data_IF_066931574139
#
_entry.id   IF_066931574139
#
_cell.length_a   1.000
_cell.length_b   1.000
_cell.length_c   1.000
_cell.angle_alpha   90.00
_cell.angle_beta   90.00
_cell.angle_gamma   90.00
#
_symmetry.space_group_name_H-M   'P 1'
#
loop_
_entity.id
_entity.type
_entity.pdbx_description
1 polymer ?
#
# COMPACT_ATOMS: atom_id res chain seq x y z
N UNK A 1 13.92 -20.76 3.10
CA UNK A 1 14.09 -19.41 3.55
C UNK A 1 13.22 -18.95 2.86
N UNK A 2 12.49 -17.73 2.70
CA UNK A 2 11.25 -17.02 2.24
C UNK A 2 12.84 -16.20 1.04
N UNK A 3 12.23 -16.01 0.08
CA UNK A 3 12.97 -14.90 -0.96
C UNK A 3 13.27 -13.47 -0.39
N UNK A 4 14.16 -12.92 -0.23
CA UNK A 4 14.70 -11.92 0.23
C UNK A 4 14.41 -10.74 -1.05
N UNK A 5 14.37 -9.99 -1.46
CA UNK A 5 14.06 -8.76 -2.66
C UNK A 5 14.62 -7.40 -2.35
N UNK A 6 15.29 -7.16 -3.49
CA UNK A 6 16.01 -5.44 -2.84
C UNK A 6 15.50 -4.74 -4.29
N UNK A 7 14.86 -3.56 -3.27
CA UNK A 7 14.31 -2.46 -4.76
C UNK A 7 15.78 -1.58 -5.22
N UNK A 8 16.34 -1.59 -6.24
CA UNK A 8 17.50 -0.73 -6.71
C UNK A 8 17.00 0.30 -7.74
N UNK A 9 17.52 1.15 -7.23
CA UNK A 9 17.55 2.33 -8.57
C UNK A 9 18.76 3.13 -9.10
N UNK A 10 18.68 3.26 -10.09
CA UNK A 10 19.82 4.31 -11.00
C UNK A 10 19.80 5.33 -11.30
N UNK A 11 20.50 6.49 -11.31
CA UNK A 11 20.49 7.95 -11.81
C UNK A 11 19.68 7.93 -13.61
N UNK A 12 19.58 6.84 -14.43
CA UNK A 12 18.72 6.82 -15.37
C UNK A 12 17.19 6.55 -15.33
N UNK A 13 17.27 6.43 -13.72
CA UNK A 13 16.04 6.29 -14.00
C UNK A 13 15.11 4.83 -14.04
N UNK A 14 15.93 4.25 -14.49
CA UNK A 14 15.12 2.82 -14.31
C UNK A 14 15.48 1.95 -12.87
N UNK A 15 14.89 1.06 -12.56
CA UNK A 15 15.03 -0.04 -11.09
C UNK A 15 14.89 -1.25 -11.93
N UNK A 16 15.01 -2.24 -10.60
CA UNK A 16 15.12 -3.59 -10.47
C UNK A 16 14.61 -3.72 -9.44
N UNK A 17 14.07 -5.05 -9.46
CA UNK A 17 13.71 -6.01 -7.90
C UNK A 17 14.57 -7.47 -7.90
N UNK A 18 15.34 -7.02 -7.64
CA UNK A 18 16.30 -8.62 -7.55
C UNK A 18 16.13 -9.36 -6.12
N UNK A 19 16.65 -10.69 -6.39
CA UNK A 19 16.49 -11.62 -5.51
C UNK A 19 17.80 -11.70 -4.92
N UNK A 20 17.66 -11.32 -3.46
CA UNK A 20 19.12 -11.52 -2.87
C UNK A 20 19.58 -12.90 -2.38
N UNK A 21 18.88 -13.64 -2.81
CA UNK A 21 19.44 -15.16 -2.50
C UNK A 21 20.53 -15.33 -3.24
N UNK A 22 21.64 -16.16 -2.77
CA UNK A 22 22.57 -17.04 -3.10
C UNK A 22 22.71 -17.90 -3.83
N UNK A 23 21.30 -18.44 -4.13
CA UNK A 23 20.49 -19.18 -5.02
C UNK A 23 19.99 -18.12 -6.33
N UNK A 24 20.17 -18.92 -7.25
CA UNK A 24 19.25 -17.42 -8.16
C UNK A 24 17.97 -17.62 -7.96
N UNK A 25 17.18 -16.40 -8.23
CA UNK A 25 15.67 -16.74 -8.42
C UNK A 25 15.36 -17.64 -9.66
N UNK A 26 14.55 -18.82 -10.09
CA UNK A 26 13.46 -19.19 -10.69
C UNK A 26 12.95 -18.16 -11.27
N UNK A 27 12.26 -16.89 -10.39
CA UNK A 27 11.54 -16.19 -11.25
C UNK A 27 12.35 -14.78 -12.28
N UNK A 28 11.99 -14.23 -13.04
CA UNK A 28 12.72 -13.28 -13.68
C UNK A 28 12.34 -12.15 -12.98
N UNK A 29 13.09 -11.12 -13.17
CA UNK A 29 13.44 -9.72 -12.89
C UNK A 29 12.00 -9.14 -13.03
N UNK A 30 11.89 -7.74 -12.03
CA UNK A 30 10.57 -7.38 -12.15
C UNK A 30 10.50 -6.18 -12.66
N UNK A 31 10.96 -5.09 -13.42
CA UNK A 31 11.57 -3.56 -13.81
C UNK A 31 9.86 -2.38 -13.57
N UNK A 32 8.78 -3.28 -13.23
CA UNK A 32 7.50 -3.19 -12.83
C UNK A 32 7.37 -2.65 -11.48
N UNK A 33 7.02 -1.01 -11.00
CA UNK A 33 6.43 -1.14 -9.52
C UNK A 33 5.29 -1.68 -8.97
N UNK A 34 4.83 -2.41 -9.44
CA UNK A 34 3.59 -3.39 -9.64
C UNK A 34 4.59 -4.73 -9.67
N UNK A 35 5.28 -4.77 -10.00
CA UNK A 35 6.21 -6.24 -9.24
C UNK A 35 6.42 -6.06 -8.09
N UNK A 36 6.85 -5.57 -6.88
CA UNK A 36 6.84 -4.98 -5.30
C UNK A 36 5.60 -5.89 -5.12
N UNK A 37 4.27 -5.90 -5.29
CA UNK A 37 3.20 -6.63 -4.94
C UNK A 37 3.04 -8.62 -4.56
N UNK A 38 4.53 -8.63 -5.55
CA UNK A 38 4.41 -10.21 -5.70
C UNK A 38 5.51 -10.56 -5.17
N UNK A 39 6.81 -9.14 -5.03
CA UNK A 39 8.25 -9.53 -4.29
C UNK A 39 8.36 -8.57 -3.69
N UNK A 40 8.01 -8.30 -2.05
CA UNK A 40 8.31 -7.52 -0.76
C UNK A 40 9.08 -7.41 -0.62
N UNK A 41 9.59 -5.97 -1.02
CA UNK A 41 11.42 -5.75 -0.99
C UNK A 41 11.61 -5.08 0.36
N UNK A 42 13.06 -5.84 1.14
CA UNK A 42 13.73 -5.99 1.99
C UNK A 42 14.39 -4.83 2.63
N UNK A 43 14.72 -4.19 1.61
CA UNK A 43 15.73 -3.06 1.26
C UNK A 43 15.76 -2.11 -0.06
N UNK A 44 16.24 -1.25 0.19
CA UNK A 44 16.03 0.24 -1.24
C UNK A 44 17.31 0.67 -1.05
N UNK A 45 17.89 0.75 -2.21
CA UNK A 45 18.82 0.83 -2.75
C UNK A 45 18.96 2.21 -3.97
N UNK A 46 20.18 3.07 -3.85
CA UNK A 46 19.85 4.10 -5.01
C UNK A 46 21.74 4.03 -5.07
N UNK A 47 21.65 3.23 -6.55
CA UNK A 47 23.16 3.60 -7.39
C UNK A 47 23.45 5.13 -7.95
N UNK A 48 24.25 5.89 -7.62
CA UNK A 48 24.50 6.77 -8.75
C UNK A 48 25.16 6.57 -10.17
N UNK A 49 25.59 5.83 -10.47
CA UNK A 49 25.29 5.25 -11.91
C UNK A 49 24.43 4.82 -12.82
N UNK A 50 24.49 5.00 -13.95
CA UNK A 50 23.67 4.57 -14.36
C UNK A 50 23.51 2.95 -15.13
N UNK A 51 22.32 2.39 -15.44
CA UNK A 51 22.21 0.87 -15.51
C UNK A 51 23.04 0.58 -16.99
N UNK A 52 22.95 -0.59 -17.24
CA UNK A 52 23.93 -1.23 -18.69
C UNK A 52 23.49 -0.96 -19.65
N UNK A 53 21.87 -0.39 -19.62
CA UNK A 53 21.50 -0.75 -21.01
C UNK A 53 21.59 0.20 -21.94
N UNK A 54 21.71 -0.11 -23.20
CA UNK A 54 22.71 0.66 -24.51
C UNK A 54 21.93 2.60 -24.16
N UNK A 55 20.19 2.33 -24.08
CA UNK A 55 19.38 3.75 -24.23
C UNK A 55 20.05 4.38 -23.02
N UNK A 56 20.69 4.00 -21.57
CA UNK A 56 20.88 4.51 -20.88
C UNK A 56 22.51 5.66 -20.90
N UNK A 57 23.34 4.91 -22.16
CA UNK A 57 24.51 5.22 -22.07
C UNK A 57 24.55 7.13 -22.66
N UNK A 58 23.96 7.47 -23.47
CA UNK A 58 23.18 9.24 -23.64
C UNK A 58 22.07 9.28 -23.44
N UNK A 59 21.57 9.98 -22.58
CA UNK A 59 20.10 10.14 -22.29
C UNK A 59 19.62 11.67 -23.08
N UNK A 60 19.02 11.79 -23.60
CA UNK A 60 18.70 12.98 -24.82
C UNK A 60 17.35 13.77 -24.13
N UNK A 61 16.68 12.84 -23.68
CA UNK A 61 15.28 12.86 -23.56
C UNK A 61 15.06 13.06 -22.78
N UNK A 62 15.17 13.69 -21.32
CA UNK A 62 14.91 13.92 -20.04
C UNK A 62 13.47 14.15 -19.68
N UNK A 63 13.17 15.10 -20.35
CA UNK A 63 11.61 15.48 -20.00
C UNK A 63 10.57 13.78 -19.61
N UNK A 64 10.78 13.15 -21.12
CA UNK A 64 9.85 12.36 -21.52
C UNK A 64 10.26 10.76 -20.11
N UNK A 65 11.48 11.26 -20.09
CA UNK A 65 11.78 10.11 -19.40
C UNK A 65 11.19 10.24 -17.93
N UNK A 66 11.57 11.45 -17.19
CA UNK A 66 10.93 12.28 -16.13
C UNK A 66 9.16 11.79 -15.99
N UNK A 67 8.75 12.26 -16.93
CA UNK A 67 7.17 12.26 -17.49
C UNK A 67 6.66 10.81 -16.95
N UNK A 68 7.34 10.00 -17.91
CA UNK A 68 6.88 8.25 -17.53
C UNK A 68 7.34 7.65 -16.15
N UNK A 69 8.64 7.86 -15.67
CA UNK A 69 8.78 7.95 -14.42
C UNK A 69 7.66 8.45 -13.38
N UNK A 70 7.11 9.79 -13.36
CA UNK A 70 6.40 10.62 -12.46
C UNK A 70 4.98 9.16 -12.85
N UNK A 71 4.32 9.59 -14.00
CA UNK A 71 3.05 8.50 -14.47
C UNK A 71 3.32 7.33 -13.79
N UNK A 72 4.25 6.59 -13.97
CA UNK A 72 4.26 4.88 -12.74
C UNK A 72 4.48 5.09 -12.06
N UNK A 73 4.96 6.10 -11.02
CA UNK A 73 4.37 6.30 -9.59
C UNK A 73 3.05 6.49 -9.32
N UNK A 74 2.33 7.23 -9.95
CA UNK A 74 0.98 7.42 -9.73
C UNK A 74 -0.09 6.71 -9.82
N UNK A 75 0.16 5.94 -10.89
CA UNK A 75 -0.81 4.24 -11.51
C UNK A 75 -0.62 3.61 -10.22
N UNK A 76 1.02 3.47 -9.74
CA UNK A 76 1.35 2.90 -8.59
C UNK A 76 0.09 3.42 -7.20
N UNK A 77 0.56 3.93 -6.82
CA UNK A 77 -0.14 4.64 -5.77
C UNK A 77 -1.98 4.57 -5.81
N UNK A 78 -2.25 4.97 -6.97
CA UNK A 78 -3.97 4.91 -7.02
C UNK A 78 -4.50 3.27 -7.27
N UNK A 79 -3.32 2.05 -7.71
CA UNK A 79 -3.38 0.96 -7.32
C UNK A 79 -3.22 0.58 -5.98
N UNK A 80 -2.65 1.14 -5.02
CA UNK A 80 -2.06 0.87 -3.74
C UNK A 80 -3.04 1.50 -2.98
N UNK A 81 -4.16 2.50 -3.25
CA UNK A 81 -5.20 2.75 -2.93
C UNK A 81 -6.57 2.07 -2.84
N UNK A 82 -7.15 1.47 -4.17
CA UNK A 82 -7.61 0.66 -4.52
C UNK A 82 -7.52 -0.48 -3.31
N UNK A 83 -6.38 -1.16 -3.85
CA UNK A 83 -5.87 -2.40 -2.52
C UNK A 83 -6.48 -2.54 -1.05
N UNK A 84 -5.69 -0.71 -0.46
CA UNK A 84 -5.71 -0.38 0.60
C UNK A 84 -7.67 -0.64 0.98
N UNK A 85 -8.40 0.32 0.15
CA UNK A 85 -9.95 -0.01 0.52
C UNK A 85 -10.16 -1.29 0.52
N UNK A 86 -9.90 -2.37 -0.85
CA UNK A 86 -10.24 -3.54 -0.75
C UNK A 86 -10.09 -4.48 0.29
N UNK A 87 -8.52 -4.17 0.91
CA UNK A 87 -8.89 -4.43 2.38
C UNK A 87 -9.56 -4.61 3.60
N UNK A 88 -9.68 -3.17 3.66
CA UNK A 88 -10.52 -2.71 4.83
C UNK A 88 -11.89 -3.57 4.30
N UNK A 89 -12.63 -3.14 3.21
CA UNK A 89 -13.91 -3.77 3.06
C UNK A 89 -14.02 -5.66 3.42
N UNK A 90 -12.43 -6.16 3.52
CA UNK A 90 -12.60 -7.40 3.84
C UNK A 90 -12.32 -7.43 5.22
N UNK A 91 -11.80 -6.45 6.08
CA UNK A 91 -11.68 -7.00 7.03
C UNK A 91 -13.54 -6.42 7.97
N UNK A 92 -13.91 -5.31 7.55
CA UNK A 92 -15.47 -4.55 7.83
C UNK A 92 -16.15 -6.23 7.84
N UNK A 93 -16.21 -7.00 6.60
CA UNK A 93 -16.85 -7.93 6.13
C UNK A 93 -16.94 -9.20 7.60
N UNK A 94 -15.53 -9.60 7.87
CA UNK A 94 -15.49 -10.62 9.05
C UNK A 94 -16.25 -9.93 10.24
N UNK A 95 -16.74 -11.65 10.82
CA UNK A 95 -17.75 -11.29 12.25
C UNK A 95 -17.01 -10.77 13.20
N UNK A 96 -17.71 -9.74 14.12
CA UNK A 96 -17.24 -8.97 15.07
C UNK A 96 -16.43 -9.88 15.98
N UNK A 97 -17.49 -11.12 16.48
CA UNK A 97 -17.04 -11.67 17.43
C UNK A 97 -15.18 -12.47 16.99
N UNK A 98 -14.93 -12.94 16.00
CA UNK A 98 -13.84 -12.85 15.60
C UNK A 98 -12.91 -11.92 15.58
N UNK A 99 -13.20 -10.99 15.11
CA UNK A 99 -12.42 -9.51 15.70
C UNK A 99 -12.40 -9.39 16.61
N UNK A 100 -13.45 -9.56 18.08
CA UNK A 100 -12.94 -8.87 18.88
C UNK A 100 -11.91 -10.32 20.03
N UNK A 101 -12.30 -11.52 19.36
CA UNK A 101 -11.48 -13.29 20.15
C UNK A 101 -9.74 -12.86 19.82
N UNK A 102 -9.78 -12.30 18.27
CA UNK A 102 -8.19 -12.65 17.78
C UNK A 102 -7.50 -11.50 17.58
N UNK A 103 -7.81 -10.43 18.10
CA UNK A 103 -7.41 -8.71 17.86
C UNK A 103 -6.24 -8.91 19.38
N UNK A 104 -5.60 -9.87 19.99
CA UNK A 104 -5.05 -9.29 20.88
C UNK A 104 -3.66 -8.63 20.63
N UNK A 105 -2.67 -8.49 21.46
CA UNK A 105 -1.74 -7.46 20.95
C UNK A 105 -0.58 -8.38 20.60
N UNK A 106 -0.46 -9.85 21.10
CA UNK A 106 0.43 -10.88 20.61
C UNK A 106 0.30 -11.20 19.39
N UNK A 107 -0.61 -11.42 18.78
CA UNK A 107 -0.90 -11.72 17.51
C UNK A 107 -0.81 -10.79 16.25
N UNK A 108 0.75 -10.20 16.73
CA UNK A 108 1.29 -9.21 15.78
C UNK A 108 0.37 -8.74 14.40
N UNK A 109 -0.31 -9.36 13.29
CA UNK A 109 0.00 -8.79 12.23
C UNK A 109 -1.69 -8.39 12.39
N UNK A 110 -2.58 -9.04 13.26
CA UNK A 110 -3.83 -9.19 13.04
C UNK A 110 -4.08 -7.85 14.40
N UNK A 111 -3.62 -7.72 14.96
CA UNK A 111 -3.54 -6.29 16.38
C UNK A 111 -3.38 -5.37 15.17
N UNK A 112 -2.62 -5.33 14.04
CA UNK A 112 -2.18 -4.06 13.28
C UNK A 112 -3.47 -3.74 12.14
N UNK A 113 -3.86 -4.63 11.76
CA UNK A 113 -4.66 -4.71 10.97
C UNK A 113 -6.49 -4.47 11.60
N UNK A 114 -6.34 -5.13 13.24
CA UNK A 114 -7.79 -3.97 13.89
C UNK A 114 -7.18 -2.72 13.87
N UNK A 115 -6.07 -2.60 14.73
CA UNK A 115 -5.78 -1.26 15.03
C UNK A 115 -6.00 -0.02 13.90
N UNK A 116 -5.31 -0.28 12.67
CA UNK A 116 -5.74 0.43 11.17
C UNK A 116 -7.06 0.45 10.80
N UNK A 117 -8.15 -0.26 10.97
CA UNK A 117 -9.08 -1.01 10.30
C UNK A 117 -10.45 -0.97 10.88
N UNK A 118 -9.99 -0.87 12.44
CA UNK A 118 -10.94 -0.93 13.69
C UNK A 118 -10.83 -0.44 14.88
N UNK A 119 -10.17 0.61 15.12
CA UNK A 119 -9.59 1.19 16.29
C UNK A 119 -9.05 2.62 15.58
N UNK A 120 -8.58 2.88 14.70
CA UNK A 120 -8.44 4.00 14.12
C UNK A 120 -9.37 4.64 13.84
N UNK A 121 -9.69 5.72 13.99
CA UNK A 121 -11.22 6.52 13.83
C UNK A 121 -10.59 8.16 13.66
N UNK A 122 -10.49 8.49 12.28
CA UNK A 122 -8.89 10.02 11.76
C UNK A 122 -9.51 10.22 10.34
N UNK A 123 -9.24 11.07 10.09
CA UNK A 123 -9.42 11.83 8.63
C UNK A 123 -8.28 11.39 8.03
N UNK A 124 -8.30 11.09 6.61
CA UNK A 124 -7.31 10.21 5.64
C UNK A 124 -6.09 10.95 6.23
N UNK A 125 -5.94 12.18 5.95
CA UNK A 125 -4.71 13.24 5.61
C UNK A 125 -4.47 12.97 7.43
N UNK A 126 -4.82 12.23 8.44
CA UNK A 126 -4.33 12.22 9.58
C UNK A 126 -3.83 10.70 9.58
N UNK A 127 -4.24 10.13 8.55
CA UNK A 127 -4.17 7.96 8.67
C UNK A 127 -2.48 8.13 8.60
N UNK A 128 -2.13 7.66 9.50
CA UNK A 128 -0.61 7.37 9.36
C UNK A 128 -0.08 6.03 8.63
N UNK A 129 -0.82 5.60 8.16
CA UNK A 129 -0.63 4.77 6.57
C UNK A 129 -0.48 5.68 5.31
N UNK A 130 -0.79 6.82 5.58
CA UNK A 130 -0.47 8.18 4.11
C UNK A 130 0.15 9.00 4.27
N UNK A 131 1.08 9.06 5.54
CA UNK A 131 2.62 9.80 5.61
C UNK A 131 3.14 9.86 4.35
N UNK A 132 3.61 8.69 4.25
CA UNK A 132 4.56 8.39 2.49
C UNK A 132 3.89 8.62 1.85
N UNK A 133 2.51 8.56 1.60
CA UNK A 133 1.88 8.81 0.50
C UNK A 133 1.77 10.84 0.36
N UNK A 134 1.63 11.40 1.53
CA UNK A 134 2.09 12.33 1.54
C UNK A 134 3.63 12.98 1.29
N UNK A 135 4.68 12.35 1.58
CA UNK A 135 5.82 12.59 0.93
C UNK A 135 6.02 12.57 -0.09
N UNK A 136 5.34 11.43 -1.28
CA UNK A 136 5.59 11.53 -2.69
C UNK A 136 5.08 12.64 -2.86
N UNK A 137 3.89 12.90 -2.73
CA UNK A 137 2.90 13.53 -3.56
C UNK A 137 3.83 14.87 -3.45
N UNK A 138 4.08 15.39 -2.46
CA UNK A 138 5.21 16.58 -2.01
C UNK A 138 6.55 16.41 -3.13
N UNK A 139 7.37 15.49 -3.10
CA UNK A 139 8.11 14.97 -3.68
C UNK A 139 8.10 15.52 -5.49
N UNK A 140 6.65 14.83 -5.84
CA UNK A 140 6.22 14.80 -7.09
C UNK A 140 5.96 15.96 -7.50
N UNK A 141 5.40 17.08 -6.77
CA UNK A 141 5.12 18.80 -6.74
C UNK A 141 6.43 19.27 -7.11
N UNK A 142 7.45 18.61 -6.19
CA UNK A 142 8.66 19.50 -6.79
C UNK A 142 9.57 19.07 -7.78
N UNK A 143 9.16 17.55 -8.37
CA UNK A 143 9.47 17.22 -9.65
C UNK A 143 8.87 17.99 -10.48
N UNK A 144 7.61 18.29 -10.37
CA UNK A 144 6.78 19.28 -11.60
C UNK A 144 7.40 20.88 -11.32
N UNK A 145 8.30 21.37 -10.34
CA UNK A 145 8.10 22.49 -10.48
C UNK A 145 9.75 22.73 -11.21
N UNK A 146 10.69 21.73 -11.32
CA UNK A 146 12.39 21.70 -11.91
C UNK A 146 11.76 21.25 -13.63
N UNK A 147 10.63 20.59 -14.10
CA UNK A 147 10.46 20.64 -15.24
C UNK A 147 9.75 21.79 -15.45
N UNK A 148 8.85 22.52 -14.79
CA UNK A 148 8.69 23.65 -15.28
C UNK A 148 9.56 24.71 -15.57
N UNK A 149 10.49 24.80 -15.08
CA UNK A 149 11.51 25.84 -14.37
C UNK A 149 12.77 25.48 -15.72
N UNK A 150 13.13 24.05 -15.71
CA UNK A 150 14.15 23.83 -17.13
C UNK A 150 15.04 22.83 -16.55
N UNK A 151 15.25 21.47 -17.26
CA UNK A 151 15.94 20.99 -16.53
C UNK A 151 17.60 21.04 -17.21
N UNK A 152 18.46 21.71 -16.59
CA UNK A 152 20.08 21.91 -16.89
C UNK A 152 20.41 20.18 -16.59
N UNK A 153 21.39 20.46 -16.31
CA UNK A 153 22.28 19.22 -16.03
C UNK A 153 22.06 19.07 -14.00
N UNK A 154 22.44 20.25 -13.30
CA UNK A 154 21.79 19.80 -11.73
C UNK A 154 20.26 19.46 -11.74
N UNK A 155 19.30 20.76 -11.97
CA UNK A 155 18.02 20.08 -12.34
C UNK A 155 17.67 19.09 -12.28
N UNK A 156 18.27 17.80 -13.64
CA UNK A 156 17.75 16.60 -13.73
C UNK A 156 18.81 15.48 -12.73
N UNK A 157 19.83 16.17 -11.97
CA UNK A 157 20.23 14.73 -10.70
C UNK A 157 19.18 15.33 -9.50
N UNK A 158 18.82 16.61 -9.37
CA UNK A 158 17.95 16.83 -8.26
C UNK A 158 16.59 16.18 -8.62
N UNK A 159 16.33 16.01 -9.78
CA UNK A 159 14.18 15.00 -10.18
C UNK A 159 14.75 13.65 -10.04
N UNK A 160 15.87 13.58 -10.50
CA UNK A 160 16.43 11.99 -10.56
C UNK A 160 16.52 11.19 -8.88
N UNK A 161 16.93 12.12 -8.21
CA UNK A 161 17.43 11.88 -6.53
C UNK A 161 15.66 11.21 -6.02
N UNK A 162 14.60 12.60 -6.51
CA UNK A 162 13.41 13.00 -5.97
C UNK A 162 12.51 11.53 -6.52
N UNK A 163 12.61 11.23 -7.64
CA UNK A 163 11.88 10.23 -8.36
C UNK A 163 12.38 8.82 -7.89
N UNK A 164 13.63 8.83 -7.07
CA UNK A 164 14.02 7.80 -6.75
C UNK A 164 13.59 7.42 -5.24
N UNK A 165 13.64 8.54 -4.46
CA UNK A 165 13.38 8.74 -3.00
C UNK A 165 11.69 7.79 -3.09
N UNK A 166 10.98 8.63 -4.16
CA UNK A 166 9.62 8.26 -4.85
C UNK A 166 9.48 6.44 -4.27
N UNK A 167 9.83 6.39 -5.12
CA UNK A 167 10.45 4.66 -4.93
C UNK A 167 10.73 3.64 -3.70
N UNK A 168 11.63 4.51 -3.25
CA UNK A 168 11.51 3.70 -1.74
C UNK A 168 10.70 3.95 -0.56
N UNK A 169 10.00 5.34 -0.98
CA UNK A 169 8.56 5.20 0.24
C UNK A 169 7.41 4.08 -0.42
N UNK A 170 7.49 3.88 -1.49
CA UNK A 170 6.47 2.90 -2.28
C UNK A 170 6.95 1.79 -1.48
N UNK A 171 7.87 1.07 -1.57
CA UNK A 171 8.28 0.07 -1.16
C UNK A 171 8.29 -0.23 0.12
N UNK A 172 8.17 0.62 0.83
CA UNK A 172 7.58 1.23 2.52
C UNK A 172 5.85 0.74 2.92
N UNK A 173 5.19 1.96 2.15
CA UNK A 173 3.79 1.26 1.40
C UNK A 173 3.51 -0.27 1.47
N UNK A 174 3.83 -0.62 0.81
CA UNK A 174 4.25 -1.49 0.16
C UNK A 174 4.25 -2.60 1.49
N UNK A 175 5.05 -2.69 2.23
CA UNK A 175 5.36 -3.55 3.18
C UNK A 175 4.49 -3.54 4.44
N UNK A 176 3.67 -2.46 4.57
CA UNK A 176 2.74 -2.28 5.40
C UNK A 176 1.72 -2.69 5.29
N UNK A 177 1.26 -2.16 3.79
CA UNK A 177 0.18 -3.26 2.99
C UNK A 177 0.22 -4.62 3.28
N UNK A 178 0.92 -5.21 3.21
CA UNK A 178 1.22 -6.98 3.26
C UNK A 178 1.04 -6.92 4.76
N UNK A 179 1.39 -6.49 5.45
CA UNK A 179 1.27 -6.83 7.25
C UNK A 179 -0.17 -6.69 7.25
N UNK A 180 -1.25 -5.85 6.95
CA UNK A 180 -2.26 -5.35 6.55
C UNK A 180 -3.01 -6.19 6.14
N UNK A 181 -2.81 -6.85 5.18
CA UNK A 181 -4.10 -8.22 4.02
C UNK A 181 -3.57 -9.27 4.88
N UNK A 182 -2.37 -9.83 5.65
CA UNK A 182 -1.97 -10.50 6.14
C UNK A 182 -2.46 -11.32 7.30
N UNK A 183 -2.57 -9.86 8.40
CA UNK A 183 -3.90 -9.74 9.12
C UNK A 183 -5.26 -9.98 8.79
N UNK A 184 -5.45 -9.77 7.77
CA UNK A 184 -6.73 -9.35 7.80
C UNK A 184 -7.01 -10.99 7.14
N UNK A 185 -6.10 -11.75 6.29
CA UNK A 185 -6.13 -12.92 5.74
C UNK A 185 -6.20 -14.06 6.98
N UNK A 186 -5.45 -13.65 8.09
CA UNK A 186 -5.85 -14.65 8.67
C UNK A 186 -6.84 -14.46 9.81
N UNK A 187 -7.68 -13.46 9.87
CA UNK A 187 -8.74 -13.05 10.40
C UNK A 187 -10.44 -13.95 9.71
N UNK A 188 -9.85 -13.78 8.62
CA UNK A 188 -10.65 -14.47 7.54
C UNK A 188 -10.54 -16.04 7.56
N UNK A 189 -9.07 -16.59 8.47
CA UNK A 189 -9.03 -17.89 8.32
C UNK A 189 -9.79 -18.49 9.39
N UNK A 190 -9.33 -17.75 10.41
CA UNK A 190 -10.09 -17.88 11.77
C UNK A 190 -11.89 -18.02 11.67
N UNK A 191 -12.52 -16.90 10.94
CA UNK A 191 -14.03 -16.93 10.68
C UNK A 191 -14.16 -18.06 10.09
N UNK A 192 -13.74 -19.02 9.23
CA UNK A 192 -13.78 -19.87 8.68
C UNK A 192 -13.74 -21.20 9.44
N UNK A 193 -13.04 -21.17 10.10
CA UNK A 193 -12.48 -22.56 11.07
C UNK A 193 -13.25 -22.43 12.35
N UNK A 194 -13.88 -20.92 12.83
CA UNK A 194 -14.51 -20.55 14.05
C UNK A 194 -16.24 -21.00 13.51
N UNK A 195 -16.76 -20.55 12.02
CA UNK A 195 -17.86 -21.12 11.85
C UNK A 195 -17.96 -22.83 11.78
N UNK A 196 -17.04 -23.50 11.37
CA UNK A 196 -17.01 -25.20 11.09
C UNK A 196 -16.69 -25.63 12.58
N UNK A 197 -16.20 -25.07 13.61
CA UNK A 197 -16.22 -25.38 15.21
C UNK A 197 -17.52 -25.16 15.79
N UNK A 198 -18.11 -23.99 15.70
CA UNK A 198 -19.37 -23.65 15.64
C UNK A 198 -20.70 -24.19 15.29
N UNK A 199 -20.53 -24.82 14.33
CA UNK A 199 -21.51 -25.39 13.85
C UNK A 199 -21.37 -26.96 13.77
N UNK A 200 -20.19 -27.41 14.36
CA UNK A 200 -20.09 -28.95 14.91
C UNK A 200 -20.10 -29.04 16.27
N UNK A 201 -20.66 -28.19 16.86
CA UNK A 201 -20.60 -27.94 18.34
C UNK A 201 -22.18 -27.61 18.68
N UNK A 202 -22.63 -27.11 17.60
CA UNK A 202 -24.02 -26.85 18.04
C UNK A 202 -24.91 -28.12 18.18
N UNK A 203 -25.18 -28.26 19.30
CA UNK A 203 -26.18 -29.22 19.81
C UNK A 203 -27.66 -29.07 19.62
N UNK A 204 -28.49 -30.05 19.23
CA UNK A 204 -29.81 -29.64 18.28
C UNK A 204 -30.72 -29.30 19.34
N UNK A 205 -31.47 -28.02 18.26
CA UNK A 205 -32.28 -27.01 18.07
C UNK A 205 -33.07 -26.88 19.80
N UNK A 206 -32.71 -27.42 20.98
CA UNK A 206 -33.57 -27.46 22.38
C UNK A 206 -33.01 -26.25 23.42
N UNK A 207 -32.27 -24.88 22.67
CA UNK A 207 -32.24 -24.05 23.53
C UNK A 207 -32.16 -22.55 22.95
N UNK A 208 -32.75 -22.55 22.30
CA UNK A 208 -33.53 -21.30 22.05
C UNK A 208 -33.78 -20.31 23.15
N UNK A 209 -32.69 -19.93 24.25
CA UNK A 209 -32.35 -18.69 24.68
C UNK A 209 -32.95 -17.36 23.45
N UNK A 210 -33.57 -16.51 23.96
CA UNK A 210 -33.86 -15.25 23.27
C UNK A 210 -32.31 -14.53 23.61
N UNK A 211 -30.80 -14.19 23.05
CA UNK A 211 -30.10 -13.13 23.23
C UNK A 211 -30.86 -12.16 23.26
N UNK A 212 -31.25 -11.51 24.20
CA UNK A 212 -31.42 -10.45 24.21
C UNK A 212 -30.11 -9.18 23.75
N UNK A 213 -31.01 -8.24 23.16
CA UNK A 213 -30.10 -7.41 22.10
C UNK A 213 -28.32 -6.86 22.06
N UNK A 214 -27.87 -7.36 21.85
CA UNK A 214 -26.88 -6.97 21.07
C UNK A 214 -26.54 -5.68 20.67
N UNK A 215 -27.28 -3.98 20.99
CA UNK A 215 -27.38 -3.33 20.60
C UNK A 215 -25.75 -2.45 20.34
N UNK A 216 -25.12 -2.25 21.54
CA UNK A 216 -24.08 -0.98 21.75
C UNK A 216 -22.62 -1.83 20.94
N UNK A 217 -22.26 -2.67 20.57
CA UNK A 217 -21.53 -3.14 20.01
C UNK A 217 -21.38 -3.40 18.45
N UNK A 218 -23.01 -3.41 17.81
CA UNK A 218 -23.63 -3.76 16.41
C UNK A 218 -23.37 -1.98 16.04
N UNK A 219 -23.89 -1.12 17.05
CA UNK A 219 -23.44 0.13 16.90
C UNK A 219 -22.17 0.61 16.76
N UNK A 220 -21.13 0.25 17.62
CA UNK A 220 -19.67 0.66 17.39
C UNK A 220 -19.29 0.40 16.35
N UNK A 221 -19.50 -0.73 15.68
CA UNK A 221 -18.85 -1.71 14.45
C UNK A 221 -19.30 -0.47 13.67
N UNK A 222 -20.39 -0.39 13.59
CA UNK A 222 -21.05 0.48 12.23
C UNK A 222 -21.03 1.95 12.30
N UNK A 223 -20.65 2.64 13.30
CA UNK A 223 -19.97 3.86 13.39
C UNK A 223 -18.52 3.77 13.08
N UNK A 224 -17.51 2.92 13.64
CA UNK A 224 -16.59 2.73 13.05
C UNK A 224 -16.38 2.36 11.30
N UNK A 225 -17.73 1.21 10.83
CA UNK A 225 -17.25 1.18 9.63
C UNK A 225 -17.77 2.92 8.84
N UNK A 226 -18.72 3.28 9.28
CA UNK A 226 -19.12 4.53 8.26
C UNK A 226 -17.86 5.91 8.80
N UNK A 227 -17.01 5.76 9.98
CA UNK A 227 -16.25 6.88 9.71
C UNK A 227 -15.09 6.19 9.04
N UNK A 228 -14.51 5.04 8.67
CA UNK A 228 -13.69 4.26 7.84
C UNK A 228 -14.11 4.52 6.55
N UNK A 229 -15.05 4.76 6.09
CA UNK A 229 -15.97 5.14 4.45
C UNK A 229 -15.49 6.11 4.39
N UNK A 230 -15.74 7.09 5.87
CA UNK A 230 -16.18 8.89 5.10
C UNK A 230 -14.37 9.33 4.80
N UNK A 231 -13.53 8.77 5.68
CA UNK A 231 -11.82 8.68 5.49
C UNK A 231 -11.47 8.23 4.09
N UNK A 232 -11.92 6.82 2.92
CA UNK A 232 -12.00 6.36 1.77
C UNK A 232 -12.37 7.34 1.03
N UNK A 233 -13.73 8.31 1.05
CA UNK A 233 -14.35 9.45 0.67
C UNK A 233 -13.67 10.61 0.08
N UNK A 234 -12.73 11.35 1.62
CA UNK A 234 -12.15 11.87 1.77
C UNK A 234 -10.57 11.90 0.50
N UNK A 235 -9.91 10.72 0.99
CA UNK A 235 -9.49 10.26 -0.01
C UNK A 235 -9.61 9.81 -1.59
N UNK A 236 -10.08 9.49 -1.71
CA UNK A 236 -10.86 9.50 -3.49
C UNK A 236 -11.15 11.13 -4.10
N UNK A 237 -12.20 11.98 -3.56
CA UNK A 237 -12.06 13.17 -3.68
C UNK A 237 -10.85 14.06 -3.57
N UNK A 238 -9.79 13.78 -3.20
CA UNK A 238 -8.33 14.20 -3.20
C UNK A 238 -7.81 13.71 -4.78
N UNK A 239 -8.18 12.85 -4.77
CA UNK A 239 -7.48 11.86 -6.28
C UNK A 239 -8.12 13.05 -7.77
N UNK A 240 -9.64 12.71 -7.82
CA UNK A 240 -10.94 13.47 -8.46
C UNK A 240 -10.27 14.68 -8.77
N UNK A 241 -10.03 15.58 -7.88
CA UNK A 241 -10.13 16.67 -7.68
C UNK A 241 -8.73 17.69 -8.18
N UNK A 242 -7.82 16.06 -8.59
CA UNK A 242 -6.32 16.65 -8.48
C UNK A 242 -6.26 15.91 -10.25
N UNK A 243 -6.77 15.22 -10.93
CA UNK A 243 -7.06 14.89 -12.31
C UNK A 243 -8.07 15.66 -13.00
N UNK A 244 -8.95 16.26 -12.22
CA UNK A 244 -9.80 17.82 -12.94
C UNK A 244 -9.13 18.76 -13.24
N UNK A 245 -7.88 19.04 -12.58
CA UNK A 245 -7.14 20.25 -12.90
C UNK A 245 -6.01 20.04 -13.66
N UNK A 246 -6.07 18.75 -14.86
CA UNK A 246 -4.69 18.40 -15.62
C UNK A 246 -5.85 18.30 -16.85
N UNK A 247 -7.04 18.02 -16.86
CA UNK A 247 -7.66 18.45 -18.29
C UNK A 247 -7.50 19.67 -19.19
N UNK A 248 -7.48 20.55 -18.40
CA UNK A 248 -7.61 22.11 -19.06
C UNK A 248 -6.18 22.89 -19.20
N UNK A 249 -4.62 22.33 -19.87
CA UNK A 249 -3.55 23.15 -19.70
C UNK A 249 -2.81 22.16 -20.51
#
# INVERSE_FOLDING_TARGET
>A
MTPRYELVTYSCLHFTVYSVSDTPSPIADDDSLFGLWTKPTVKYRHNSWRCARIECQNIQDWPTRIDAAVKNIRQYLESTSEQYETVGYKYHRIHRAIKAHWSHPDIKYISLAHEQFGVHVCDWYEDSFFDRWHDICELLAEVQRFVNEGLDGRAVVSVTQRINKCRGLIGRIEREMQKLMLGVKKLKQYERTYWEWASSVQKPASAKKKEGEMRPMAMLASIVFQKWMKRQAGFLEYFELRDENRIDD
#
